data_IF_528395304977
#
_entry.id   IF_528395304977
#
_cell.length_a   1.000
_cell.length_b   1.000
_cell.length_c   1.000
_cell.angle_alpha   90.00
_cell.angle_beta   90.00
_cell.angle_gamma   90.00
#
_symmetry.space_group_name_H-M   'P 1'
#
loop_
_entity.id
_entity.type
_entity.pdbx_description
1 polymer ?
#
# COMPACT_ATOMS: atom_id res chain seq x y z
N UNK A 1 -17.89 -9.01 11.27
CA UNK A 1 -16.95 -8.90 10.06
C UNK A 1 -16.94 -7.49 10.31
N UNK A 2 -15.76 -6.51 10.36
CA UNK A 2 -15.90 -5.32 9.92
C UNK A 2 -16.06 -5.51 8.47
N UNK A 3 -16.34 -4.26 7.83
CA UNK A 3 -16.61 -4.07 6.89
C UNK A 3 -16.26 -3.19 6.15
N UNK A 4 -15.25 -4.12 4.79
CA UNK A 4 -14.53 -2.69 3.81
C UNK A 4 -15.25 -1.67 3.32
N UNK A 5 -14.89 -0.47 3.33
CA UNK A 5 -14.82 0.72 2.34
C UNK A 5 -14.42 0.44 0.92
N UNK A 6 -15.04 0.15 0.19
CA UNK A 6 -14.46 -0.16 -1.24
C UNK A 6 -14.53 0.74 -2.31
N UNK A 7 -13.31 1.02 -3.17
CA UNK A 7 -13.77 2.16 -4.49
C UNK A 7 -13.27 1.34 -5.57
N UNK A 8 -13.66 1.75 -6.61
CA UNK A 8 -13.13 0.98 -8.24
C UNK A 8 -12.68 2.22 -8.20
N UNK A 9 -11.61 1.88 -9.35
CA UNK A 9 -11.16 2.66 -10.80
C UNK A 9 -11.08 1.55 -11.80
N UNK A 10 -10.99 2.20 -12.76
CA UNK A 10 -11.04 1.37 -14.34
C UNK A 10 -9.95 1.11 -14.81
N UNK A 11 -8.83 2.46 -14.01
CA UNK A 11 -7.38 2.41 -14.99
C UNK A 11 -6.84 2.75 -13.63
N UNK A 12 -5.30 2.79 -14.17
CA UNK A 12 -4.42 2.76 -13.11
C UNK A 12 -4.23 4.54 -12.78
N UNK A 13 -4.13 5.55 -13.90
CA UNK A 13 -4.27 6.87 -13.68
C UNK A 13 -5.59 7.70 -12.64
N UNK A 14 -6.45 6.90 -13.10
CA UNK A 14 -7.69 7.11 -11.86
C UNK A 14 -7.22 6.70 -10.64
N UNK A 15 -7.17 5.53 -10.23
CA UNK A 15 -6.46 5.07 -9.05
C UNK A 15 -5.63 5.39 -8.25
N UNK A 16 -4.58 6.10 -9.20
CA UNK A 16 -3.46 6.96 -8.72
C UNK A 16 -4.26 8.31 -7.81
N UNK A 17 -4.70 9.07 -9.08
CA UNK A 17 -5.57 10.42 -8.43
C UNK A 17 -6.40 10.00 -6.67
N UNK A 18 -7.27 8.54 -6.64
CA UNK A 18 -7.64 8.57 -5.80
C UNK A 18 -6.56 8.82 -4.81
N UNK A 19 -5.49 7.50 -4.25
CA UNK A 19 -4.87 7.72 -3.48
C UNK A 19 -4.01 8.93 -3.33
N UNK A 20 -4.23 9.92 -3.83
CA UNK A 20 -3.67 11.32 -3.75
C UNK A 20 -4.87 12.31 -3.29
N UNK A 21 -5.44 11.96 -3.43
CA UNK A 21 -6.77 12.81 -3.02
C UNK A 21 -7.27 12.04 -1.45
N UNK A 22 -7.40 10.66 -0.88
CA UNK A 22 -7.28 9.97 -0.10
C UNK A 22 -6.32 10.31 0.88
N UNK A 23 -4.82 10.72 0.45
CA UNK A 23 -3.64 11.21 1.36
C UNK A 23 -4.10 12.23 1.73
N UNK A 24 -4.45 13.05 0.82
CA UNK A 24 -5.04 14.66 1.36
C UNK A 24 -6.07 14.99 2.30
N UNK A 25 -6.18 14.24 2.15
CA UNK A 25 -7.60 14.04 3.26
C UNK A 25 -7.41 13.12 4.27
N UNK A 26 -6.14 13.00 4.82
CA UNK A 26 -5.96 11.96 5.83
C UNK A 26 -6.59 10.86 5.88
N UNK A 27 -7.02 10.22 4.58
CA UNK A 27 -7.91 8.91 4.97
C UNK A 27 -7.31 8.21 3.88
N UNK A 28 -6.16 7.56 4.29
CA UNK A 28 -5.34 6.97 3.01
C UNK A 28 -6.02 5.33 2.96
N UNK A 29 -5.57 4.57 2.14
CA UNK A 29 -6.40 3.69 1.36
C UNK A 29 -5.16 2.27 2.68
N UNK A 30 -6.07 1.81 2.63
CA UNK A 30 -4.87 0.22 3.47
C UNK A 30 -4.41 -0.59 2.62
N UNK A 31 -5.15 -1.09 1.44
CA UNK A 31 -4.94 -1.82 0.32
C UNK A 31 -5.73 -1.53 -0.44
N UNK A 32 -4.59 -2.17 -2.08
CA UNK A 32 -5.20 -1.95 -3.02
C UNK A 32 -5.06 -3.35 -4.19
N UNK A 33 -5.94 -3.30 -4.34
CA UNK A 33 -5.70 -4.57 -5.51
C UNK A 33 -5.98 -4.21 -6.91
N UNK A 34 -4.53 -5.00 -7.93
CA UNK A 34 -4.34 -3.79 -9.14
C UNK A 34 -4.25 -5.34 -10.45
N UNK A 35 -5.30 -5.17 -11.67
CA UNK A 35 -4.84 -5.80 -12.64
C UNK A 35 -3.41 -5.98 -13.17
N UNK A 36 -2.99 -7.00 -13.50
CA UNK A 36 -1.46 -7.05 -14.68
C UNK A 36 -1.88 -6.20 -15.79
N UNK A 37 -2.80 -6.89 -16.37
CA UNK A 37 -3.27 -5.82 -17.85
C UNK A 37 -4.45 -4.62 -17.85
N UNK A 38 -4.01 -3.89 -18.42
CA UNK A 38 -5.43 -2.59 -18.30
C UNK A 38 -5.24 -1.81 -19.43
N UNK A 39 -4.98 -1.96 -20.79
CA UNK A 39 -5.35 -1.27 -21.55
C UNK A 39 -6.45 -0.18 -21.31
N UNK A 40 -6.56 0.95 -22.21
CA UNK A 40 -5.59 1.37 -23.13
C UNK A 40 -3.99 2.11 -22.15
N UNK A 41 -4.47 2.24 -21.04
CA UNK A 41 -3.62 2.90 -20.03
C UNK A 41 -2.31 2.24 -19.11
N UNK A 42 -2.29 2.82 -18.36
CA UNK A 42 -0.91 1.63 -17.50
C UNK A 42 -1.03 0.55 -17.26
N UNK A 43 -0.26 0.19 -17.00
CA UNK A 43 -0.21 -1.92 -16.73
C UNK A 43 -0.19 -1.32 -15.16
N UNK A 44 -0.51 -3.15 -14.86
CA UNK A 44 -0.48 -3.14 -13.32
C UNK A 44 1.07 -2.82 -12.69
N UNK A 45 2.17 -3.08 -13.63
CA UNK A 45 3.30 -2.89 -12.75
C UNK A 45 3.43 -1.21 -12.41
N UNK A 46 3.33 -0.12 -13.78
CA UNK A 46 3.48 1.52 -13.97
C UNK A 46 2.19 1.93 -13.07
N UNK A 47 0.97 1.24 -13.31
CA UNK A 47 0.59 1.80 -11.71
C UNK A 47 0.51 1.71 -10.70
N UNK A 48 1.38 0.46 -9.65
CA UNK A 48 1.72 0.36 -8.70
C UNK A 48 3.36 1.58 -8.72
N UNK A 49 4.13 1.70 -9.13
CA UNK A 49 5.27 2.24 -9.34
C UNK A 49 4.24 3.97 -8.60
N UNK A 50 3.47 3.83 -9.42
CA UNK A 50 2.83 5.72 -9.00
C UNK A 50 2.30 5.34 -7.84
N UNK A 51 1.37 4.84 -7.78
CA UNK A 51 0.37 4.05 -6.57
C UNK A 51 1.78 4.18 -5.11
N UNK A 52 2.52 3.86 -4.88
CA UNK A 52 3.39 3.86 -4.24
C UNK A 52 4.76 5.01 -3.84
N UNK A 53 4.77 6.00 -5.20
CA UNK A 53 4.73 7.61 -5.38
C UNK A 53 4.28 8.38 -4.40
N UNK A 54 2.65 8.29 -4.43
CA UNK A 54 1.71 8.71 -3.48
C UNK A 54 1.50 8.33 -2.21
N UNK A 55 1.70 7.14 -2.05
CA UNK A 55 1.54 6.57 -0.90
C UNK A 55 2.40 5.19 -0.42
N UNK A 56 3.89 5.41 0.09
CA UNK A 56 4.62 4.64 0.07
C UNK A 56 4.40 2.96 1.08
N UNK A 57 2.83 3.58 2.23
CA UNK A 57 2.82 2.53 3.26
C UNK A 57 1.66 1.53 2.71
N UNK A 58 1.15 2.51 1.35
CA UNK A 58 0.03 1.24 1.05
C UNK A 58 0.32 -0.11 0.53
N UNK A 59 -0.77 -1.02 0.91
CA UNK A 59 -0.01 -2.66 0.83
C UNK A 59 -1.10 -2.80 -0.89
N UNK A 60 -0.25 -3.61 -1.52
CA UNK A 60 -0.56 -3.81 -2.98
C UNK A 60 -0.29 -5.50 -3.29
N UNK A 61 -2.02 -5.67 -3.25
CA UNK A 61 -2.24 -7.48 -4.37
C UNK A 61 -2.29 -7.42 -5.84
N UNK A 62 -0.99 -7.55 -6.89
CA UNK A 62 -0.82 -7.47 -8.16
C UNK A 62 -1.36 -8.81 -8.35
N UNK A 63 -3.20 -8.56 -9.10
CA UNK A 63 -3.98 -9.80 -9.60
C UNK A 63 -3.38 -9.72 -11.39
N UNK A 64 -3.17 -11.37 -11.37
CA UNK A 64 -2.50 -11.91 -12.78
C UNK A 64 -2.93 -13.27 -13.71
N UNK A 65 -3.03 -13.32 -14.48
CA UNK A 65 -3.28 -14.76 -14.93
C UNK A 65 -2.23 -15.31 -15.89
N UNK A 66 -0.77 -14.83 -15.26
CA UNK A 66 0.17 -15.04 -15.49
C UNK A 66 0.77 -16.49 -16.33
N UNK A 67 1.53 -17.14 -17.52
CA UNK A 67 1.78 -17.83 -18.38
C UNK A 67 3.31 -18.08 -18.24
N UNK A 68 3.81 -16.74 -18.46
CA UNK A 68 5.44 -17.29 -18.80
C UNK A 68 6.39 -15.62 -18.38
N UNK A 69 7.57 -16.09 -18.00
CA UNK A 69 8.75 -14.96 -18.05
C UNK A 69 8.39 -13.44 -17.75
N UNK A 70 7.48 -12.59 -17.78
CA UNK A 70 7.59 -11.18 -17.20
C UNK A 70 7.82 -11.17 -15.85
N UNK A 71 7.55 -12.14 -14.82
CA UNK A 71 7.29 -11.99 -13.75
C UNK A 71 8.93 -11.44 -13.04
N UNK A 72 10.33 -11.58 -13.28
CA UNK A 72 11.24 -11.56 -13.01
C UNK A 72 11.55 -9.66 -13.31
N UNK A 73 11.07 -9.42 -14.49
CA UNK A 73 10.78 -8.39 -14.30
C UNK A 73 10.35 -7.17 -13.91
N UNK A 74 9.05 -8.19 -13.70
CA UNK A 74 8.24 -7.61 -12.25
C UNK A 74 8.83 -7.07 -11.26
N UNK A 75 9.46 -8.23 -10.47
CA UNK A 75 9.99 -8.40 -9.52
C UNK A 75 11.04 -7.52 -9.76
N UNK A 76 11.90 -7.20 -10.27
CA UNK A 76 12.93 -6.05 -10.38
C UNK A 76 12.69 -4.84 -10.69
N UNK A 77 11.37 -4.84 -10.75
CA UNK A 77 10.81 -2.81 -10.96
C UNK A 77 10.55 -2.48 -10.11
N UNK A 78 9.39 -3.38 -9.52
CA UNK A 78 8.84 -3.21 -8.19
C UNK A 78 9.57 -3.53 -6.77
N UNK A 79 10.97 -3.61 -6.74
CA UNK A 79 12.08 -3.98 -6.08
C UNK A 79 11.77 -4.79 -4.33
N UNK A 80 11.32 -5.79 -4.56
CA UNK A 80 11.03 -6.67 -3.00
C UNK A 80 10.91 -5.54 -2.06
N UNK A 81 9.41 -5.06 -2.05
CA UNK A 81 8.83 -4.47 -1.41
C UNK A 81 8.04 -5.47 -0.70
N UNK A 82 8.33 -5.83 0.49
CA UNK A 82 7.52 -6.67 1.38
C UNK A 82 5.99 -5.95 1.37
N UNK A 83 5.39 -4.97 1.17
CA UNK A 83 3.69 -5.11 0.86
C UNK A 83 3.80 -5.26 -0.72
N UNK A 84 4.08 -5.52 -1.52
CA UNK A 84 3.25 -6.41 -2.33
C UNK A 84 3.01 -8.51 -2.59
N UNK A 85 2.10 -8.84 -2.62
CA UNK A 85 1.42 -9.93 -3.05
C UNK A 85 0.59 -9.95 -4.45
N UNK A 86 0.79 -11.33 -4.86
CA UNK A 86 0.15 -11.62 -6.32
C UNK A 86 -0.77 -12.39 -6.12
N UNK A 87 -1.79 -12.10 -7.09
CA UNK A 87 -3.03 -13.19 -6.51
C UNK A 87 -3.24 -13.84 -8.24
N UNK A 88 -3.39 -15.02 -8.01
CA UNK A 88 -3.65 -15.46 -9.50
C UNK A 88 -4.73 -15.80 -10.31
N UNK A 89 -4.64 -15.10 -11.53
CA UNK A 89 -6.35 -15.78 -11.94
C UNK A 89 -6.69 -17.14 -12.73
N UNK A 90 -7.68 -17.95 -11.92
CA UNK A 90 -8.49 -17.24 -11.25
C UNK A 90 -8.58 -17.40 -9.93
N UNK A 91 -9.41 -16.68 -9.11
CA UNK A 91 -8.84 -16.93 -7.65
C UNK A 91 -10.63 -17.08 -7.48
N UNK A 92 -10.47 -17.14 -5.90
CA UNK A 92 -11.48 -17.82 -4.89
C UNK A 92 -11.85 -15.80 -4.21
N UNK A 93 -13.15 -16.26 -3.85
CA UNK A 93 -13.75 -14.60 -2.97
C UNK A 93 -12.91 -15.18 -1.92
N UNK A 94 -12.29 -16.13 -1.14
CA UNK A 94 -11.96 -16.64 -0.22
C UNK A 94 -10.66 -15.86 0.13
N UNK A 95 -9.62 -15.91 -0.92
CA UNK A 95 -8.22 -15.53 -1.38
C UNK A 95 -8.19 -14.18 -1.24
N UNK A 96 -8.98 -13.35 -1.82
CA UNK A 96 -9.20 -11.97 -1.97
C UNK A 96 -9.64 -11.27 -0.18
N UNK A 97 -10.59 -12.23 0.47
CA UNK A 97 -10.60 -12.15 1.22
C UNK A 97 -9.63 -11.89 2.73
N UNK A 98 -8.93 -12.97 2.40
CA UNK A 98 -8.02 -13.35 3.45
C UNK A 98 -6.85 -12.48 3.00
N UNK A 99 -6.05 -11.79 2.15
CA UNK A 99 -5.45 -10.87 1.53
C UNK A 99 -5.50 -10.02 2.17
N UNK A 100 -7.10 -9.51 2.05
CA UNK A 100 -7.63 -7.90 2.38
C UNK A 100 -7.38 -7.66 3.64
N UNK A 101 -7.93 -9.37 4.87
CA UNK A 101 -7.93 -8.91 5.77
C UNK A 101 -6.31 -8.63 6.36
N UNK A 102 -5.34 -9.58 5.82
CA UNK A 102 -4.28 -9.59 6.32
C UNK A 102 -3.49 -8.81 5.79
N UNK A 103 -3.76 -8.04 5.18
CA UNK A 103 -2.39 -6.52 4.34
C UNK A 103 -3.25 -5.32 5.79
N UNK A 104 -4.65 -5.62 5.64
CA UNK A 104 -5.30 -4.22 6.41
C UNK A 104 -4.77 -4.02 7.50
N UNK A 105 -4.62 -5.57 8.30
CA UNK A 105 -4.29 -5.45 9.40
C UNK A 105 -2.65 -5.50 10.02
N UNK A 106 -1.93 -5.62 8.91
CA UNK A 106 -0.44 -5.40 8.94
C UNK A 106 -0.16 -3.73 8.24
N UNK A 107 -0.95 -3.37 7.91
CA UNK A 107 -0.79 -1.28 7.29
C UNK A 107 -1.18 -1.35 9.08
N UNK A 108 -2.24 -1.37 9.29
CA UNK A 108 -2.76 -0.84 10.55
C UNK A 108 -1.58 -0.47 11.58
N UNK A 109 -1.04 -1.97 12.05
CA UNK A 109 -0.13 -1.87 13.04
C UNK A 109 1.28 -1.77 12.61
N UNK A 110 1.32 -0.93 11.46
CA UNK A 110 2.67 -0.66 11.13
C UNK A 110 2.80 0.96 11.50
N UNK A 111 1.64 1.50 11.13
CA UNK A 111 0.96 2.83 11.18
C UNK A 111 0.89 2.92 12.81
N UNK A 112 0.21 1.96 13.76
CA UNK A 112 0.26 2.19 14.53
C UNK A 112 1.71 2.26 15.90
N UNK A 113 2.73 0.86 14.96
CA UNK A 113 3.87 1.11 15.88
C UNK A 113 4.60 2.34 15.24
N UNK A 114 4.52 2.95 13.95
CA UNK A 114 5.53 4.22 13.34
C UNK A 114 4.76 5.45 14.47
N UNK A 115 3.62 5.58 14.76
CA UNK A 115 3.17 6.71 15.43
C UNK A 115 3.32 6.47 17.08
N UNK A 116 3.61 5.68 17.72
CA UNK A 116 4.46 5.99 19.00
C UNK A 116 6.04 5.64 19.16
N UNK A 117 6.70 5.02 17.74
CA UNK A 117 8.29 5.71 17.80
C UNK A 117 8.31 7.35 17.53
N UNK A 118 7.23 8.01 16.90
CA UNK A 118 7.54 9.66 16.23
C UNK A 118 6.48 10.27 18.04
N UNK A 119 6.06 9.86 18.68
CA UNK A 119 5.53 9.91 19.79
C UNK A 119 6.79 10.09 21.36
N UNK A 120 7.63 8.78 21.12
CA UNK A 120 8.64 8.80 22.11
C UNK A 120 9.66 9.28 21.39
N UNK A 121 9.87 9.53 20.24
CA UNK A 121 10.82 10.96 19.59
C UNK A 121 10.67 12.18 20.50
N UNK A 122 9.64 12.51 20.39
CA UNK A 122 8.52 13.58 20.38
C UNK A 122 9.35 14.13 22.12
N UNK A 123 8.82 13.31 22.69
CA UNK A 123 9.01 13.28 24.55
C UNK A 123 10.85 13.18 25.13
N UNK A 124 11.79 12.73 24.02
CA UNK A 124 12.80 12.42 24.19
C UNK A 124 13.65 13.94 23.96
N UNK A 125 13.31 14.44 22.71
CA UNK A 125 13.62 15.81 22.25
C UNK A 125 13.24 16.72 23.18
N UNK A 126 11.76 16.88 23.69
CA UNK A 126 11.71 17.30 24.86
C UNK A 126 12.31 17.27 26.44
N UNK A 127 12.97 16.71 26.78
CA UNK A 127 13.58 16.05 27.71
C UNK A 127 15.22 16.80 27.57
N UNK A 128 15.39 16.31 26.36
CA UNK A 128 16.99 16.64 26.22
C UNK A 128 17.02 18.03 26.15
N UNK A 129 16.00 18.96 25.81
CA UNK A 129 16.12 20.85 25.87
C UNK A 129 15.69 20.90 26.95
N UNK A 130 15.27 20.24 28.19
CA UNK A 130 14.77 20.77 29.57
C UNK A 130 16.24 20.21 30.05
N UNK A 131 17.10 19.44 29.95
CA UNK A 131 18.32 19.23 30.64
C UNK A 131 19.12 20.02 30.14
N UNK A 132 19.29 20.30 29.24
CA UNK A 132 20.04 21.68 28.62
C UNK A 132 19.93 23.16 29.45
N UNK A 133 18.84 23.32 29.49
CA UNK A 133 18.53 24.53 30.05
C UNK A 133 18.14 24.39 31.46
N UNK A 134 18.50 23.32 32.00
CA UNK A 134 18.66 23.62 33.81
C UNK A 134 20.21 23.33 34.64
N UNK A 135 21.26 23.41 32.96
CA UNK A 135 22.19 23.30 33.19
C UNK A 135 23.23 24.90 33.07
#
# INVERSE_FOLDING_TARGET
>A
MDKFEVECADQGQMGYRMVQEAMKADRPYAVTFVDMRMPPGWDGVETIEHLWQGDPELQVVICTAFSDHAWEDVIQRLNKNDKLLILRKPFDNIEVWQLANSLTKRWSEARQAKSQLDLLAKWAEERAEETVKAN
#
